data_IF_693391806332
#
_entry.id   IF_693391806332
#
_cell.length_a   1.000
_cell.length_b   1.000
_cell.length_c   1.000
_cell.angle_alpha   90.00
_cell.angle_beta   90.00
_cell.angle_gamma   90.00
#
_symmetry.space_group_name_H-M   'P 1'
#
loop_
_entity.id
_entity.type
_entity.pdbx_description
1 polymer ?
#
# COMPACT_ATOMS: atom_id res chain seq x y z
N UNK A 1 15.38 15.15 7.41
CA UNK A 1 15.71 14.01 6.75
C UNK A 1 14.78 13.38 5.44
N UNK A 2 15.18 13.40 4.68
CA UNK A 2 14.43 12.67 3.43
C UNK A 2 13.78 10.87 3.37
N UNK A 3 12.63 11.28 4.02
CA UNK A 3 11.58 9.85 4.06
C UNK A 3 12.54 8.52 3.64
N UNK A 4 13.05 7.86 4.17
CA UNK A 4 13.29 6.37 3.47
C UNK A 4 11.96 5.66 2.39
N UNK A 5 11.62 6.10 2.04
CA UNK A 5 9.99 5.61 0.76
C UNK A 5 10.99 6.12 -0.34
N UNK A 6 12.00 7.32 -0.17
CA UNK A 6 11.71 8.56 -1.32
C UNK A 6 13.15 7.62 -2.63
N UNK A 7 13.93 7.24 -1.96
CA UNK A 7 14.72 6.68 -3.09
C UNK A 7 14.73 5.07 -3.32
N UNK A 8 13.64 4.65 -2.96
CA UNK A 8 13.60 2.80 -3.75
C UNK A 8 12.33 3.49 -4.48
N UNK A 9 11.65 4.49 -3.85
CA UNK A 9 10.03 4.56 -4.57
C UNK A 9 10.68 5.34 -6.38
N UNK A 10 11.57 6.51 -6.04
CA UNK A 10 12.08 6.89 -7.23
C UNK A 10 12.58 5.85 -8.25
N UNK A 11 13.65 4.60 -7.75
CA UNK A 11 14.19 4.15 -8.44
C UNK A 11 12.97 2.71 -8.71
N UNK A 12 11.83 2.61 -8.45
CA UNK A 12 10.85 1.64 -9.13
C UNK A 12 10.44 2.58 -9.87
N UNK A 13 9.45 3.77 -10.08
CA UNK A 13 9.12 4.54 -11.02
C UNK A 13 10.04 4.42 -11.99
N UNK A 14 11.55 4.66 -12.13
CA UNK A 14 12.36 4.97 -13.14
C UNK A 14 12.22 3.18 -13.97
N UNK A 15 12.64 2.09 -13.16
CA UNK A 15 12.63 0.89 -13.64
C UNK A 15 11.53 0.94 -14.59
N UNK A 16 10.01 0.74 -13.82
CA UNK A 16 8.54 0.16 -14.45
C UNK A 16 8.16 1.29 -15.30
N UNK A 17 8.01 2.60 -15.33
CA UNK A 17 7.20 3.89 -15.93
C UNK A 17 8.20 4.14 -16.91
N UNK A 18 9.80 3.79 -16.85
CA UNK A 18 11.03 4.77 -17.69
C UNK A 18 10.75 6.30 -17.18
N UNK A 19 9.99 6.69 -15.75
CA UNK A 19 9.93 8.14 -15.89
C UNK A 19 10.75 8.42 -14.68
N UNK A 20 11.48 10.06 -14.78
CA UNK A 20 12.28 10.89 -13.61
C UNK A 20 11.76 11.74 -13.04
N UNK A 21 11.07 11.83 -11.92
CA UNK A 21 10.69 12.85 -11.02
C UNK A 21 11.52 14.35 -11.77
N UNK A 22 10.20 15.07 -12.29
CA UNK A 22 10.62 16.11 -13.29
C UNK A 22 11.02 17.87 -12.78
N UNK A 23 11.27 17.58 -11.03
CA UNK A 23 11.61 18.67 -10.33
C UNK A 23 11.33 18.37 -8.46
N UNK A 24 12.08 19.10 -8.07
CA UNK A 24 12.01 19.05 -6.36
C UNK A 24 10.35 19.12 -6.07
N UNK A 25 9.42 19.36 -6.18
CA UNK A 25 8.28 19.25 -6.03
C UNK A 25 7.69 18.28 -5.95
N UNK A 26 7.62 17.66 -7.30
CA UNK A 26 7.30 15.82 -7.42
C UNK A 26 7.98 14.93 -5.90
N UNK A 27 9.25 15.30 -5.80
CA UNK A 27 9.72 14.44 -4.56
C UNK A 27 9.56 15.12 -3.10
N UNK A 28 9.30 16.44 -3.00
CA UNK A 28 8.32 16.76 -2.05
C UNK A 28 6.64 16.06 -1.67
N UNK A 29 5.72 16.05 -2.84
CA UNK A 29 4.99 15.32 -2.85
C UNK A 29 5.11 13.90 -2.60
N UNK A 30 5.84 13.05 -2.97
CA UNK A 30 6.29 11.51 -2.92
C UNK A 30 6.66 11.85 -1.18
N UNK A 31 7.57 12.79 -0.75
CA UNK A 31 7.86 12.52 0.59
C UNK A 31 6.55 12.69 1.58
N UNK A 32 5.08 13.71 1.10
CA UNK A 32 3.99 13.64 1.62
C UNK A 32 3.45 12.74 1.73
N UNK A 33 3.60 12.05 0.83
CA UNK A 33 2.78 10.29 0.84
C UNK A 33 3.28 9.29 1.93
N UNK A 34 4.32 9.48 2.61
CA UNK A 34 5.06 8.57 3.50
C UNK A 34 4.15 8.84 4.80
N UNK A 35 3.50 9.85 4.91
CA UNK A 35 2.63 10.09 6.14
C UNK A 35 1.15 9.27 5.98
N UNK A 36 0.44 9.51 4.18
CA UNK A 36 -0.74 8.99 4.31
C UNK A 36 -0.46 7.74 3.74
N UNK A 37 0.74 6.94 3.60
CA UNK A 37 0.54 5.32 3.66
C UNK A 37 0.44 4.97 4.62
N UNK A 38 1.44 5.31 5.78
CA UNK A 38 1.50 4.84 7.85
C UNK A 38 -0.45 5.27 8.18
N UNK A 39 -1.17 6.25 7.42
CA UNK A 39 -1.93 5.95 8.25
C UNK A 39 -3.38 5.29 7.54
N UNK A 40 -3.25 4.80 6.32
CA UNK A 40 -3.91 3.74 5.72
C UNK A 40 -3.50 2.76 6.10
N UNK A 41 -2.26 1.97 6.35
CA UNK A 41 -2.08 0.80 7.08
C UNK A 41 -2.45 0.86 8.80
N UNK A 42 -2.30 2.04 9.24
CA UNK A 42 -2.98 1.89 10.79
C UNK A 42 -4.68 1.79 10.25
N UNK A 43 -5.12 2.39 9.34
CA UNK A 43 -6.84 2.25 9.14
C UNK A 43 -7.11 1.03 8.92
N UNK A 44 -6.30 0.42 8.14
CA UNK A 44 -6.37 -1.42 7.27
C UNK A 44 -5.83 -2.29 8.67
N UNK A 45 -5.15 -1.96 9.62
CA UNK A 45 -5.05 -2.83 10.91
C UNK A 45 -6.08 -2.51 11.91
N UNK A 46 -7.30 -1.97 11.60
CA UNK A 46 -8.52 -1.70 12.62
C UNK A 46 -9.47 -2.52 11.91
N UNK A 47 -9.30 -3.23 10.44
CA UNK A 47 -9.99 -3.71 9.70
C UNK A 47 -9.72 -5.27 9.69
N UNK A 48 -10.84 -5.93 10.19
CA UNK A 48 -10.54 -7.81 10.45
C UNK A 48 -10.26 -7.94 8.82
N UNK A 49 -10.12 -7.52 8.27
CA UNK A 49 -9.72 -8.17 6.73
C UNK A 49 -8.82 -9.39 6.53
N UNK A 50 -7.67 -9.36 7.85
CA UNK A 50 -7.01 -10.41 8.18
C UNK A 50 -7.36 -11.73 8.44
N UNK A 51 -9.00 -11.61 9.22
CA UNK A 51 -9.56 -12.56 9.65
C UNK A 51 -10.27 -12.96 8.86
N UNK A 52 -10.91 -12.16 7.97
CA UNK A 52 -11.57 -12.75 6.56
C UNK A 52 -10.68 -14.19 6.05
N UNK A 53 -11.15 -15.05 5.66
CA UNK A 53 -10.13 -16.78 5.12
C UNK A 53 -9.83 -15.75 3.67
N UNK A 54 -8.94 -15.85 3.87
CA UNK A 54 -7.55 -15.65 2.67
C UNK A 54 -7.42 -16.06 1.23
N UNK A 55 -8.23 -17.35 1.38
CA UNK A 55 -8.82 -18.23 0.41
C UNK A 55 -10.17 -18.31 -0.29
N UNK A 56 -10.69 -18.50 -1.44
CA UNK A 56 -12.15 -18.34 -2.01
C UNK A 56 -12.51 -19.55 -1.53
N UNK A 57 -12.18 -20.81 -1.37
CA UNK A 57 -12.44 -21.78 -0.92
C UNK A 57 -13.33 -21.76 0.86
N UNK A 58 -12.32 -21.14 1.61
CA UNK A 58 -12.71 -20.89 2.62
C UNK A 58 -13.27 -20.02 2.79
N UNK A 59 -13.52 -18.97 2.22
CA UNK A 59 -14.99 -18.19 1.65
C UNK A 59 -16.29 -18.55 2.21
N UNK A 60 -16.33 -19.86 1.02
CA UNK A 60 -17.34 -20.60 0.57
C UNK A 60 -17.78 -21.26 1.50
N UNK A 61 -16.99 -22.29 2.05
CA UNK A 61 -17.17 -22.81 3.68
C UNK A 61 -18.13 -22.23 4.71
N UNK A 62 -17.72 -20.91 4.86
CA UNK A 62 -18.03 -20.85 5.91
C UNK A 62 -19.64 -19.53 5.71
N UNK A 63 -19.74 -19.10 4.57
CA UNK A 63 -20.77 -18.83 4.04
C UNK A 63 -21.98 -19.98 3.98
N UNK A 64 -21.48 -21.16 4.08
CA UNK A 64 -22.39 -22.43 3.72
C UNK A 64 -23.68 -22.52 4.96
N UNK A 65 -24.81 -22.95 4.45
CA UNK A 65 -26.13 -22.99 5.84
C UNK A 65 -25.49 -24.38 6.16
N UNK A 66 -26.05 -24.39 7.44
CA UNK A 66 -25.95 -25.83 8.48
C UNK A 66 -27.05 -26.91 7.89
N UNK A 67 -26.28 -28.05 7.69
CA UNK A 67 -26.90 -28.91 6.59
C UNK A 67 -28.35 -29.41 7.95
#
# INVERSE_FOLDING_TARGET
>A
MEPDIVPPTVDAIRRWSGVEPPNAAALHGLADMAHLIADIERARAGLAFEDEPSGFEAALLDLKEPG
#
